data_IF_209257486574
#
_entry.id   IF_209257486574
#
_cell.length_a   1.000
_cell.length_b   1.000
_cell.length_c   1.000
_cell.angle_alpha   90.00
_cell.angle_beta   90.00
_cell.angle_gamma   90.00
#
_symmetry.space_group_name_H-M   'P 1'
#
loop_
_entity.id
_entity.type
_entity.pdbx_description
1 polymer ?
2 non-polymer ?
3 water ?
#
# COMPACT_ATOMS: atom_id res chain seq x y z
N UNK A 6 4.28 27.32 -0.20
CA UNK A 6 5.30 26.46 0.40
C UNK A 6 5.41 26.69 1.89
N UNK A 7 4.26 26.67 2.58
CA UNK A 7 4.22 26.97 4.00
C UNK A 7 4.16 25.71 4.85
N UNK A 8 5.33 25.12 5.08
CA UNK A 8 5.45 24.05 6.06
C UNK A 8 6.51 24.49 7.07
N UNK A 9 6.18 24.35 8.35
CA UNK A 9 7.00 24.94 9.41
C UNK A 9 7.58 23.90 10.35
N UNK A 10 8.57 24.31 11.14
CA UNK A 10 9.13 23.46 12.18
C UNK A 10 8.18 23.41 13.37
N UNK A 11 8.21 22.29 14.09
CA UNK A 11 7.41 22.13 15.30
C UNK A 11 8.32 21.73 16.45
N UNK A 12 8.08 22.30 17.62
CA UNK A 12 8.84 21.97 18.82
C UNK A 12 7.93 21.34 19.87
N UNK A 13 8.34 20.19 20.38
CA UNK A 13 7.58 19.46 21.38
C UNK A 13 8.43 19.26 22.62
N UNK A 14 8.19 20.09 23.65
CA UNK A 14 8.97 20.03 24.88
C UNK A 14 10.47 20.14 24.59
N UNK A 15 10.86 21.27 24.00
CA UNK A 15 12.27 21.57 23.69
C UNK A 15 12.89 20.63 22.65
N UNK A 16 12.11 19.67 22.16
CA UNK A 16 12.55 18.79 21.08
C UNK A 16 12.07 19.33 19.74
N UNK A 17 13.02 19.78 18.93
CA UNK A 17 12.71 20.47 17.68
C UNK A 17 12.54 19.50 16.51
N UNK A 18 11.47 19.69 15.74
CA UNK A 18 11.24 18.95 14.52
C UNK A 18 11.38 19.89 13.32
N UNK A 19 12.50 19.81 12.58
CA UNK A 19 12.67 20.72 11.45
C UNK A 19 11.64 20.46 10.35
N UNK A 20 11.28 21.51 9.61
CA UNK A 20 10.22 21.41 8.60
C UNK A 20 10.58 20.43 7.49
N UNK A 21 11.87 20.31 7.20
CA UNK A 21 12.36 19.43 6.13
C UNK A 21 13.61 18.71 6.61
N UNK A 22 13.76 17.45 6.22
CA UNK A 22 14.96 16.68 6.50
C UNK A 22 15.35 15.87 5.26
N UNK A 23 16.62 15.50 5.19
CA UNK A 23 17.12 14.66 4.11
C UNK A 23 17.83 13.46 4.72
N UNK A 24 17.40 12.27 4.31
CA UNK A 24 17.94 11.04 4.87
C UNK A 24 19.35 10.72 4.36
N UNK A 25 20.30 10.54 5.29
CA UNK A 25 21.62 10.06 4.87
C UNK A 25 21.57 8.60 4.42
N UNK A 26 20.46 7.93 4.72
CA UNK A 26 20.29 6.52 4.39
C UNK A 26 19.80 6.35 2.95
N UNK A 27 18.75 7.07 2.60
CA UNK A 27 18.11 6.94 1.29
C UNK A 27 18.46 8.07 0.34
N UNK A 28 18.88 9.21 0.90
CA UNK A 28 19.17 10.39 0.10
C UNK A 28 17.91 11.15 -0.28
N UNK A 29 16.76 10.61 0.13
CA UNK A 29 15.48 11.26 -0.10
C UNK A 29 15.26 12.40 0.87
N UNK A 30 14.37 13.31 0.49
CA UNK A 30 14.03 14.45 1.34
C UNK A 30 12.56 14.34 1.76
N UNK A 31 12.30 14.75 3.00
CA UNK A 31 10.96 14.65 3.58
C UNK A 31 10.53 15.99 4.16
N UNK A 32 9.22 16.19 4.27
CA UNK A 32 8.68 17.36 4.95
C UNK A 32 7.86 16.92 6.16
N UNK A 33 7.81 17.77 7.17
CA UNK A 33 7.12 17.45 8.41
C UNK A 33 5.60 17.52 8.22
N UNK A 34 4.93 16.41 8.45
CA UNK A 34 3.48 16.33 8.30
C UNK A 34 2.76 16.71 9.58
N UNK A 35 3.38 16.42 10.72
CA UNK A 35 2.76 16.73 12.00
C UNK A 35 3.62 16.28 13.18
N UNK A 36 3.26 16.72 14.38
CA UNK A 36 4.01 16.37 15.58
C UNK A 36 3.21 16.61 16.85
N UNK A 37 3.40 15.75 17.85
CA UNK A 37 2.71 15.88 19.12
C UNK A 37 3.40 15.17 20.27
N UNK A 38 2.68 15.05 21.40
CA UNK A 38 3.22 14.43 22.61
C UNK A 38 2.58 13.08 22.90
N UNK A 39 3.35 12.20 23.55
CA UNK A 39 2.83 10.93 24.05
C UNK A 39 3.26 10.70 25.49
N UNK A 40 2.53 9.85 26.19
CA UNK A 40 2.82 9.57 27.59
C UNK A 40 1.81 8.60 28.17
N UNK A 41 1.58 8.71 29.47
CA UNK A 41 0.62 7.86 30.17
C UNK A 41 -0.44 8.70 30.89
N UNK A 42 -1.69 8.26 30.78
CA UNK A 42 -2.79 8.86 31.52
C UNK A 42 -2.85 8.14 32.86
N UNK A 43 -1.74 8.17 33.59
CA UNK A 43 -1.61 7.50 34.87
C UNK A 43 -1.35 8.52 35.98
N UNK A 44 -1.59 8.08 37.22
CA UNK A 44 -1.38 8.87 38.44
C UNK A 44 -2.00 10.28 38.42
N UNK A 45 -3.14 10.42 37.74
CA UNK A 45 -3.90 11.66 37.74
C UNK A 45 -3.29 12.81 36.98
N UNK A 46 -1.96 12.84 36.94
CA UNK A 46 -1.20 13.86 36.22
C UNK A 46 -0.65 13.30 34.91
N UNK A 47 -0.84 14.05 33.82
CA UNK A 47 -0.32 13.60 32.53
C UNK A 47 1.19 13.83 32.47
N UNK A 48 1.93 12.74 32.26
CA UNK A 48 3.38 12.78 32.20
C UNK A 48 3.88 12.52 30.78
N UNK A 49 4.48 13.55 30.17
CA UNK A 49 5.03 13.43 28.83
C UNK A 49 6.26 12.53 28.85
N UNK A 50 6.31 11.55 27.97
CA UNK A 50 7.43 10.62 27.89
C UNK A 50 8.15 10.72 26.55
N UNK A 51 7.38 10.91 25.48
CA UNK A 51 7.95 10.98 24.14
C UNK A 51 7.29 12.04 23.27
N UNK A 52 8.05 12.52 22.29
CA UNK A 52 7.52 13.33 21.21
C UNK A 52 7.49 12.47 19.95
N UNK A 53 6.50 12.73 19.09
CA UNK A 53 6.40 12.02 17.82
C UNK A 53 6.27 13.02 16.69
N UNK A 54 6.95 12.74 15.58
CA UNK A 54 6.85 13.53 14.37
C UNK A 54 6.79 12.61 13.18
N UNK A 55 5.89 12.93 12.24
CA UNK A 55 5.74 12.13 11.03
C UNK A 55 6.20 12.92 9.82
N UNK A 56 7.09 12.33 9.04
CA UNK A 56 7.62 12.94 7.83
C UNK A 56 7.17 12.14 6.60
N UNK A 57 6.77 12.87 5.56
CA UNK A 57 6.40 12.26 4.28
C UNK A 57 7.45 12.62 3.24
N UNK A 58 7.81 11.66 2.40
CA UNK A 58 8.70 11.94 1.28
C UNK A 58 8.07 13.02 0.41
N UNK A 59 8.92 13.86 -0.19
CA UNK A 59 8.45 15.04 -0.91
C UNK A 59 7.47 14.72 -2.06
N UNK A 60 7.62 13.54 -2.67
CA UNK A 60 6.76 13.14 -3.77
C UNK A 60 5.34 12.80 -3.32
N UNK A 61 5.12 12.76 -2.00
CA UNK A 61 3.81 12.42 -1.47
C UNK A 61 2.76 13.45 -1.87
N UNK A 62 3.16 14.70 -2.02
CA UNK A 62 2.24 15.77 -2.36
C UNK A 62 1.64 15.55 -3.74
N UNK A 63 2.48 15.27 -4.72
CA UNK A 63 2.02 15.00 -6.08
C UNK A 63 1.11 13.76 -6.11
N UNK A 64 1.45 12.77 -5.31
CA UNK A 64 0.68 11.53 -5.24
C UNK A 64 -0.69 11.74 -4.60
N UNK A 65 -0.73 12.57 -3.56
CA UNK A 65 -1.96 12.83 -2.82
C UNK A 65 -2.83 13.90 -3.48
N UNK A 66 -2.24 14.65 -4.41
CA UNK A 66 -2.90 15.82 -4.97
C UNK A 66 -4.13 15.43 -5.81
N UNK A 67 -4.02 14.34 -6.55
CA UNK A 67 -5.08 13.89 -7.44
C UNK A 67 -6.42 13.78 -6.72
N UNK A 68 -6.41 13.12 -5.56
CA UNK A 68 -7.65 12.84 -4.84
C UNK A 68 -8.06 13.95 -3.86
N UNK A 69 -7.08 14.65 -3.30
CA UNK A 69 -7.32 15.48 -2.12
C UNK A 69 -7.07 16.98 -2.31
N UNK A 70 -6.62 17.36 -3.50
CA UNK A 70 -6.50 18.79 -3.82
C UNK A 70 -7.86 19.48 -3.70
N UNK A 71 -7.86 20.66 -3.11
CA UNK A 71 -9.07 21.47 -3.00
C UNK A 71 -9.93 21.16 -1.79
N UNK A 72 -9.65 20.04 -1.12
CA UNK A 72 -10.37 19.69 0.09
C UNK A 72 -9.89 20.53 1.27
N UNK A 73 -10.80 20.83 2.19
CA UNK A 73 -10.47 21.65 3.36
C UNK A 73 -9.92 20.78 4.49
N UNK A 74 -9.29 21.42 5.47
CA UNK A 74 -8.71 20.70 6.59
C UNK A 74 -9.79 19.99 7.42
N UNK A 75 -10.96 20.61 7.51
CA UNK A 75 -12.07 20.05 8.28
C UNK A 75 -12.56 18.77 7.63
N UNK A 76 -12.59 18.77 6.31
CA UNK A 76 -13.10 17.64 5.54
C UNK A 76 -12.11 16.47 5.56
N UNK A 77 -10.83 16.78 5.38
CA UNK A 77 -9.78 15.77 5.41
C UNK A 77 -9.76 15.02 6.74
N UNK A 78 -9.90 15.77 7.83
CA UNK A 78 -9.82 15.19 9.18
C UNK A 78 -10.88 14.12 9.40
N UNK A 79 -12.02 14.27 8.74
CA UNK A 79 -13.16 13.37 8.92
C UNK A 79 -13.19 12.24 7.88
N UNK A 80 -12.17 12.19 7.02
CA UNK A 80 -12.12 11.22 5.94
C UNK A 80 -11.04 10.16 6.17
N UNK A 81 -11.47 8.95 6.52
CA UNK A 81 -10.55 7.84 6.76
C UNK A 81 -9.69 7.54 5.54
N UNK A 82 -10.28 7.63 4.36
CA UNK A 82 -9.59 7.27 3.12
C UNK A 82 -8.36 8.15 2.89
N UNK A 83 -8.38 9.35 3.44
CA UNK A 83 -7.26 10.28 3.32
C UNK A 83 -6.03 9.74 4.05
N UNK A 84 -6.22 9.27 5.27
CA UNK A 84 -5.12 8.76 6.07
C UNK A 84 -4.65 7.40 5.59
N UNK A 85 -5.55 6.63 4.97
CA UNK A 85 -5.17 5.36 4.37
C UNK A 85 -4.21 5.60 3.20
N UNK A 86 -4.47 6.66 2.44
CA UNK A 86 -3.59 7.05 1.33
C UNK A 86 -2.23 7.49 1.87
N UNK A 87 -2.23 8.10 3.05
CA UNK A 87 -1.00 8.53 3.68
C UNK A 87 -0.24 7.32 4.21
N UNK A 88 -0.96 6.47 4.94
CA UNK A 88 -0.37 5.26 5.52
C UNK A 88 0.23 4.35 4.44
N UNK A 89 -0.53 4.16 3.36
CA UNK A 89 -0.19 3.14 2.36
C UNK A 89 0.20 3.71 1.00
N UNK A 90 0.48 5.01 0.95
CA UNK A 90 0.85 5.66 -0.29
C UNK A 90 2.19 5.17 -0.83
N UNK A 91 2.44 5.41 -2.13
CA UNK A 91 3.66 4.95 -2.79
C UNK A 91 4.84 5.90 -2.57
N UNK A 92 5.18 6.11 -1.31
CA UNK A 92 6.26 7.01 -0.94
C UNK A 92 6.71 6.69 0.48
N UNK A 93 7.94 7.07 0.81
CA UNK A 93 8.49 6.76 2.14
C UNK A 93 7.89 7.66 3.20
N UNK A 94 7.64 7.07 4.36
CA UNK A 94 7.26 7.82 5.55
C UNK A 94 8.34 7.61 6.60
N UNK A 95 8.64 8.66 7.34
CA UNK A 95 9.70 8.60 8.34
C UNK A 95 9.16 9.15 9.65
N UNK A 96 9.14 8.29 10.67
CA UNK A 96 8.61 8.66 11.97
C UNK A 96 9.73 8.80 12.98
N UNK A 97 9.74 9.91 13.72
CA UNK A 97 10.77 10.16 14.72
C UNK A 97 10.18 10.34 16.12
N UNK A 98 10.47 9.38 17.00
CA UNK A 98 10.07 9.48 18.39
C UNK A 98 11.25 9.93 19.25
N UNK A 99 11.09 11.06 19.93
CA UNK A 99 12.13 11.62 20.78
C UNK A 99 11.73 11.53 22.25
N UNK A 100 12.66 11.09 23.10
CA UNK A 100 12.34 10.87 24.50
C UNK A 100 12.44 12.16 25.31
N UNK A 101 11.43 12.37 26.17
CA UNK A 101 11.40 13.49 27.08
C UNK A 101 11.90 13.02 28.45
N UNK A 102 11.56 11.78 28.78
CA UNK A 102 12.03 11.13 30.00
C UNK A 102 12.73 9.83 29.63
N UNK A 103 13.72 9.42 30.40
CA UNK A 103 14.56 8.28 30.04
C UNK A 103 13.77 6.97 30.04
N UNK A 104 13.94 6.19 28.97
CA UNK A 104 13.33 4.87 28.83
C UNK A 104 14.34 3.90 28.24
N UNK A 105 14.33 2.66 28.73
CA UNK A 105 15.12 1.62 28.08
C UNK A 105 14.39 1.21 26.80
N UNK A 106 15.08 0.44 25.96
CA UNK A 106 14.51 0.02 24.70
C UNK A 106 13.27 -0.86 24.87
N UNK A 107 13.35 -1.88 25.73
CA UNK A 107 12.19 -2.74 25.99
C UNK A 107 11.03 -1.99 26.64
N UNK A 108 11.35 -0.98 27.46
CA UNK A 108 10.32 -0.19 28.14
C UNK A 108 9.52 0.61 27.12
N UNK A 109 10.22 1.24 26.18
CA UNK A 109 9.56 2.06 25.16
C UNK A 109 8.82 1.20 24.13
N UNK A 110 9.44 0.09 23.75
CA UNK A 110 8.92 -0.72 22.65
C UNK A 110 7.71 -1.56 23.05
N UNK A 111 7.46 -1.69 24.35
CA UNK A 111 6.40 -2.56 24.84
C UNK A 111 5.03 -2.16 24.29
N UNK A 112 4.63 -0.91 24.52
CA UNK A 112 3.30 -0.45 24.11
C UNK A 112 3.20 -0.33 22.59
N UNK A 113 4.31 0.06 21.96
CA UNK A 113 4.34 0.17 20.50
C UNK A 113 4.08 -1.17 19.83
N UNK A 114 4.71 -2.22 20.34
CA UNK A 114 4.55 -3.56 19.76
C UNK A 114 3.19 -4.16 20.08
N UNK A 115 2.63 -3.78 21.22
CA UNK A 115 1.29 -4.23 21.60
C UNK A 115 0.27 -3.76 20.56
N UNK A 116 0.27 -2.45 20.31
CA UNK A 116 -0.63 -1.85 19.33
C UNK A 116 -0.49 -2.45 17.93
N UNK A 117 0.75 -2.74 17.53
CA UNK A 117 1.00 -3.30 16.20
C UNK A 117 0.41 -4.70 16.11
N UNK A 118 0.70 -5.54 17.10
CA UNK A 118 0.18 -6.91 17.11
C UNK A 118 -1.35 -6.88 17.15
N UNK A 119 -1.89 -5.93 17.90
CA UNK A 119 -3.34 -5.77 17.99
C UNK A 119 -3.93 -5.43 16.62
N UNK A 120 -3.33 -4.46 15.94
CA UNK A 120 -3.76 -4.06 14.60
C UNK A 120 -3.66 -5.21 13.60
N UNK A 121 -2.53 -5.91 13.61
CA UNK A 121 -2.31 -6.99 12.65
C UNK A 121 -3.31 -8.12 12.86
N UNK A 122 -3.74 -8.31 14.10
CA UNK A 122 -4.75 -9.31 14.42
C UNK A 122 -6.14 -8.85 13.98
N UNK A 123 -6.44 -7.58 14.23
CA UNK A 123 -7.70 -6.98 13.80
C UNK A 123 -7.97 -7.20 12.31
N UNK A 124 -6.95 -6.99 11.49
CA UNK A 124 -7.12 -7.05 10.04
C UNK A 124 -6.71 -8.42 9.47
N UNK A 125 -6.54 -9.40 10.35
CA UNK A 125 -6.36 -10.78 9.92
C UNK A 125 -5.07 -11.09 9.18
N UNK A 126 -4.02 -10.32 9.43
CA UNK A 126 -2.72 -10.57 8.81
C UNK A 126 -1.62 -10.72 9.85
N UNK A 127 -1.81 -11.63 10.79
CA UNK A 127 -0.79 -11.93 11.80
C UNK A 127 -0.44 -13.41 11.82
N UNK A 128 0.32 -13.84 10.83
CA UNK A 128 0.77 -15.22 10.74
C UNK A 128 2.16 -15.40 11.32
N UNK A 129 2.82 -16.49 10.93
CA UNK A 129 4.17 -16.78 11.42
C UNK A 129 5.18 -15.73 10.98
N UNK A 130 5.10 -15.33 9.71
CA UNK A 130 6.03 -14.35 9.16
C UNK A 130 5.96 -13.02 9.91
N UNK A 131 4.75 -12.62 10.28
CA UNK A 131 4.56 -11.35 10.97
C UNK A 131 4.97 -11.43 12.44
N UNK A 132 4.79 -12.60 13.04
CA UNK A 132 5.18 -12.80 14.43
C UNK A 132 6.71 -12.77 14.55
N UNK A 133 7.36 -13.39 13.58
CA UNK A 133 8.82 -13.37 13.49
C UNK A 133 9.34 -11.96 13.25
N UNK A 134 8.65 -11.22 12.38
CA UNK A 134 9.02 -9.85 12.10
C UNK A 134 8.93 -8.99 13.36
N UNK A 135 7.91 -9.23 14.16
CA UNK A 135 7.70 -8.49 15.41
C UNK A 135 8.72 -8.92 16.45
N UNK A 136 9.24 -10.14 16.31
CA UNK A 136 10.29 -10.63 17.18
C UNK A 136 11.59 -9.90 16.85
N UNK A 137 11.89 -9.83 15.56
CA UNK A 137 13.06 -9.09 15.07
C UNK A 137 12.96 -7.61 15.43
N UNK A 138 11.72 -7.13 15.54
CA UNK A 138 11.44 -5.76 15.93
C UNK A 138 11.83 -5.54 17.40
N UNK A 139 11.39 -6.46 18.25
CA UNK A 139 11.70 -6.41 19.67
C UNK A 139 13.20 -6.48 19.93
N UNK A 140 13.87 -7.42 19.28
CA UNK A 140 15.31 -7.64 19.47
C UNK A 140 16.11 -6.38 19.19
N UNK A 141 15.70 -5.61 18.19
CA UNK A 141 16.40 -4.39 17.81
C UNK A 141 16.45 -3.38 18.96
N UNK A 142 15.44 -3.42 19.82
CA UNK A 142 15.32 -2.43 20.90
C UNK A 142 16.03 -2.87 22.18
N UNK A 143 16.21 -4.18 22.37
CA UNK A 143 16.72 -4.72 23.63
C UNK A 143 18.08 -4.17 24.09
N UNK A 144 19.04 -4.02 23.16
CA UNK A 144 20.37 -3.55 23.58
C UNK A 144 20.51 -2.03 23.62
N UNK A 145 19.40 -1.31 23.61
CA UNK A 145 19.43 0.15 23.53
C UNK A 145 18.73 0.80 24.73
N UNK A 146 19.24 1.95 25.14
CA UNK A 146 18.63 2.77 26.18
C UNK A 146 18.46 4.18 25.63
N UNK A 147 17.37 4.85 26.01
CA UNK A 147 17.03 6.16 25.46
C UNK A 147 17.01 7.25 26.52
N UNK A 148 18.16 7.91 26.76
CA UNK A 148 18.15 9.11 27.58
C UNK A 148 17.32 10.22 26.93
N UNK A 149 16.97 11.27 27.70
CA UNK A 149 16.21 12.39 27.14
C UNK A 149 16.89 12.99 25.91
N UNK A 150 16.13 13.16 24.82
CA UNK A 150 16.68 13.72 23.60
C UNK A 150 17.04 12.67 22.58
N UNK A 151 17.24 11.44 23.04
CA UNK A 151 17.55 10.33 22.15
C UNK A 151 16.33 10.00 21.30
N UNK A 152 16.56 9.49 20.09
CA UNK A 152 15.49 9.29 19.13
C UNK A 152 15.49 7.89 18.52
N UNK A 153 14.30 7.45 18.14
CA UNK A 153 14.14 6.27 17.30
C UNK A 153 13.49 6.71 15.99
N UNK A 154 14.04 6.23 14.88
CA UNK A 154 13.52 6.51 13.56
C UNK A 154 12.89 5.27 12.94
N UNK A 155 11.62 5.38 12.55
CA UNK A 155 10.98 4.33 11.76
C UNK A 155 10.94 4.77 10.29
N UNK A 156 11.71 4.09 9.44
CA UNK A 156 11.64 4.37 8.00
C UNK A 156 10.75 3.35 7.33
N UNK A 157 9.54 3.78 6.97
CA UNK A 157 8.59 2.91 6.28
C UNK A 157 8.73 3.06 4.78
N UNK A 158 9.28 2.03 4.14
CA UNK A 158 9.45 2.02 2.70
C UNK A 158 8.20 1.44 2.03
N UNK A 159 7.79 2.02 0.89
CA UNK A 159 6.63 1.47 0.20
C UNK A 159 6.91 0.09 -0.40
N UNK A 160 8.19 -0.29 -0.44
CA UNK A 160 8.59 -1.60 -0.93
C UNK A 160 8.38 -2.70 0.12
N UNK A 161 7.73 -2.35 1.22
CA UNK A 161 7.38 -3.33 2.24
C UNK A 161 8.52 -3.61 3.21
N UNK A 162 9.30 -2.58 3.52
CA UNK A 162 10.42 -2.71 4.46
C UNK A 162 10.33 -1.65 5.54
N UNK A 163 10.58 -2.06 6.79
CA UNK A 163 10.66 -1.12 7.90
C UNK A 163 12.07 -1.08 8.46
N UNK A 164 12.73 0.07 8.34
CA UNK A 164 14.06 0.26 8.87
C UNK A 164 14.03 0.97 10.21
N UNK A 165 14.73 0.41 11.19
CA UNK A 165 14.83 1.02 12.51
C UNK A 165 16.20 1.66 12.71
N UNK A 166 16.19 2.89 13.22
CA UNK A 166 17.42 3.62 13.50
C UNK A 166 17.33 4.28 14.87
N UNK A 167 18.43 4.26 15.61
CA UNK A 167 18.49 4.87 16.93
C UNK A 167 19.56 5.95 16.93
N UNK A 168 19.25 7.10 17.53
CA UNK A 168 20.18 8.22 17.60
C UNK A 168 20.24 8.81 19.01
N UNK A 169 21.44 9.22 19.44
CA UNK A 169 21.56 9.86 20.76
C UNK A 169 20.97 11.26 20.81
N UNK A 170 20.69 11.83 19.64
CA UNK A 170 20.02 13.11 19.53
C UNK A 170 18.94 13.05 18.45
N UNK A 171 18.63 14.19 17.82
CA UNK A 171 17.54 14.26 16.86
C UNK A 171 17.97 14.06 15.40
N UNK A 172 19.26 13.83 15.18
CA UNK A 172 19.77 13.69 13.82
C UNK A 172 19.70 12.24 13.32
N UNK A 173 19.48 12.09 12.02
CA UNK A 173 19.31 10.76 11.41
C UNK A 173 20.64 10.01 11.30
N UNK A 174 20.70 8.77 11.82
CA UNK A 174 21.89 7.92 11.65
C UNK A 174 22.15 7.52 10.19
N UNK A 175 23.42 7.26 9.84
CA UNK A 175 23.77 6.86 8.48
C UNK A 175 23.38 5.42 8.23
N UNK A 176 23.55 4.60 9.26
CA UNK A 176 23.22 3.18 9.18
C UNK A 176 21.96 2.89 9.98
N UNK A 177 21.22 1.89 9.54
CA UNK A 177 20.02 1.45 10.24
C UNK A 177 20.36 0.24 11.11
N UNK A 178 19.70 0.14 12.27
CA UNK A 178 19.98 -0.94 13.21
C UNK A 178 19.41 -2.26 12.70
N UNK A 179 18.26 -2.21 12.05
CA UNK A 179 17.63 -3.42 11.54
C UNK A 179 16.67 -3.15 10.38
N UNK A 180 16.43 -4.18 9.57
CA UNK A 180 15.47 -4.10 8.48
C UNK A 180 14.44 -5.20 8.63
N UNK A 181 13.21 -4.80 8.95
CA UNK A 181 12.10 -5.73 9.04
C UNK A 181 11.45 -5.86 7.66
N UNK A 182 11.71 -6.97 6.99
CA UNK A 182 11.22 -7.18 5.64
C UNK A 182 9.88 -7.90 5.66
N UNK A 183 8.83 -7.14 5.95
CA UNK A 183 7.48 -7.66 6.00
C UNK A 183 6.49 -6.54 5.67
N UNK A 184 5.61 -6.80 4.69
CA UNK A 184 4.71 -5.78 4.19
C UNK A 184 3.71 -5.33 5.25
N UNK A 185 3.03 -6.29 5.87
CA UNK A 185 2.00 -6.00 6.87
C UNK A 185 2.57 -5.21 8.04
N UNK A 186 3.74 -5.63 8.53
CA UNK A 186 4.38 -4.98 9.67
C UNK A 186 4.93 -3.60 9.31
N UNK A 187 5.42 -3.47 8.08
CA UNK A 187 6.06 -2.22 7.65
C UNK A 187 5.15 -1.01 7.83
N UNK A 188 3.85 -1.20 7.62
CA UNK A 188 2.88 -0.10 7.72
C UNK A 188 2.19 -0.08 9.08
N UNK A 189 2.40 -1.10 9.88
CA UNK A 189 1.70 -1.26 11.15
C UNK A 189 1.94 -0.10 12.12
N UNK A 190 3.19 0.33 12.23
CA UNK A 190 3.55 1.37 13.19
C UNK A 190 2.79 2.68 12.93
N UNK A 191 2.82 3.15 11.68
CA UNK A 191 2.18 4.41 11.32
C UNK A 191 0.66 4.31 11.48
N UNK A 192 0.12 3.12 11.25
CA UNK A 192 -1.32 2.88 11.44
C UNK A 192 -1.74 3.19 12.87
N UNK A 193 -0.94 2.76 13.84
CA UNK A 193 -1.26 2.99 15.24
C UNK A 193 -1.22 4.46 15.64
N UNK A 194 -0.71 5.31 14.74
CA UNK A 194 -0.54 6.73 15.03
C UNK A 194 -1.59 7.61 14.35
N UNK A 195 -1.93 7.29 13.11
CA UNK A 195 -2.89 8.09 12.34
C UNK A 195 -3.97 7.23 11.68
N UNK A 196 -3.98 5.94 12.01
CA UNK A 196 -4.98 5.03 11.47
C UNK A 196 -6.34 5.24 12.12
N UNK A 197 -7.31 4.45 11.69
CA UNK A 197 -8.68 4.55 12.17
C UNK A 197 -8.75 4.36 13.70
N UNK A 198 -7.99 3.39 14.21
CA UNK A 198 -8.04 3.03 15.62
C UNK A 198 -6.91 3.67 16.43
N UNK A 199 -6.37 4.77 15.93
CA UNK A 199 -5.36 5.55 16.64
C UNK A 199 -6.00 6.29 17.81
N UNK A 200 -5.41 6.15 19.00
CA UNK A 200 -6.01 6.70 20.21
C UNK A 200 -5.93 8.23 20.26
N UNK A 201 -4.74 8.78 20.00
CA UNK A 201 -4.55 10.23 19.97
C UNK A 201 -4.76 10.80 18.57
N UNK A 202 -5.61 11.83 18.41
CA UNK A 202 -5.85 12.35 17.07
C UNK A 202 -5.04 13.61 16.75
N UNK A 203 -4.08 13.95 17.61
CA UNK A 203 -3.30 15.17 17.44
C UNK A 203 -2.50 15.18 16.14
N UNK A 204 -2.03 14.01 15.71
CA UNK A 204 -1.27 13.90 14.47
C UNK A 204 -2.20 13.96 13.27
N UNK A 205 -3.38 13.35 13.40
CA UNK A 205 -4.39 13.43 12.35
C UNK A 205 -4.78 14.89 12.09
N UNK A 206 -4.90 15.67 13.16
CA UNK A 206 -5.22 17.09 13.03
C UNK A 206 -4.10 17.86 12.35
N UNK A 207 -2.87 17.57 12.76
CA UNK A 207 -1.70 18.24 12.22
C UNK A 207 -1.60 18.04 10.72
N UNK A 208 -1.78 16.79 10.29
CA UNK A 208 -1.73 16.43 8.87
C UNK A 208 -2.85 17.11 8.08
N UNK A 209 -4.06 17.09 8.64
CA UNK A 209 -5.20 17.72 8.00
C UNK A 209 -4.99 19.22 7.81
N UNK A 210 -4.29 19.84 8.75
CA UNK A 210 -4.07 21.28 8.75
C UNK A 210 -2.99 21.71 7.75
N UNK A 211 -1.95 20.89 7.62
CA UNK A 211 -0.75 21.28 6.89
C UNK A 211 -0.75 20.93 5.40
N UNK A 212 -1.44 19.86 5.03
CA UNK A 212 -1.37 19.34 3.67
C UNK A 212 -2.12 20.15 2.61
N UNK A 213 -3.33 20.66 2.94
CA UNK A 213 -4.10 21.38 1.92
C UNK A 213 -3.35 22.51 1.22
N UNK A 214 -2.52 23.24 1.96
CA UNK A 214 -1.72 24.30 1.37
C UNK A 214 -0.72 23.71 0.38
N UNK A 215 -0.09 22.61 0.77
CA UNK A 215 0.87 21.92 -0.09
C UNK A 215 0.20 21.30 -1.31
N UNK A 216 -0.99 20.73 -1.12
CA UNK A 216 -1.68 20.04 -2.20
C UNK A 216 -2.11 21.00 -3.30
N UNK A 217 -2.35 22.25 -2.93
CA UNK A 217 -2.72 23.27 -3.90
C UNK A 217 -1.53 23.57 -4.81
N UNK A 218 -0.33 23.43 -4.26
CA UNK A 218 0.89 23.64 -5.00
C UNK A 218 1.04 22.58 -6.09
N UNK A 219 0.43 21.42 -5.86
CA UNK A 219 0.52 20.31 -6.78
C UNK A 219 1.73 19.42 -6.58
N UNK A 220 2.73 19.92 -5.85
CA UNK A 220 3.97 19.19 -5.64
C UNK A 220 4.85 19.87 -4.60
N UNK A 221 5.80 19.12 -4.04
CA UNK A 221 6.70 19.68 -3.03
C UNK A 221 8.14 19.55 -3.46
N UNK A 222 8.86 20.67 -3.35
CA UNK A 222 10.25 20.78 -3.78
C UNK A 222 11.07 21.46 -2.69
N UNK A 223 12.09 20.78 -2.19
CA UNK A 223 12.93 21.36 -1.14
C UNK A 223 13.91 22.35 -1.75
N UNK A 224 13.98 23.53 -1.14
CA UNK A 224 14.83 24.60 -1.62
C UNK A 224 14.07 25.59 -2.48
N UNK B 6 13.68 -8.99 -20.22
CA UNK B 6 14.19 -10.36 -20.11
C UNK B 6 13.19 -11.36 -20.68
N UNK B 7 13.01 -12.48 -19.99
CA UNK B 7 12.18 -13.58 -20.49
C UNK B 7 10.78 -13.64 -19.88
N UNK B 8 9.88 -12.80 -20.39
CA UNK B 8 8.45 -12.94 -20.12
C UNK B 8 7.70 -12.99 -21.46
N UNK B 9 6.80 -13.94 -21.59
CA UNK B 9 6.17 -14.25 -22.88
C UNK B 9 4.66 -14.01 -22.86
N UNK B 10 4.05 -14.02 -24.04
CA UNK B 10 2.61 -13.90 -24.17
C UNK B 10 1.93 -15.20 -23.76
N UNK B 11 0.70 -15.10 -23.26
CA UNK B 11 -0.09 -16.26 -22.86
C UNK B 11 -1.44 -16.26 -23.56
N UNK B 12 -1.89 -17.44 -23.97
CA UNK B 12 -3.20 -17.60 -24.61
C UNK B 12 -4.10 -18.46 -23.73
N UNK B 13 -5.29 -17.95 -23.44
CA UNK B 13 -6.28 -18.64 -22.62
C UNK B 13 -7.59 -18.79 -23.38
N UNK B 14 -7.84 -19.99 -23.91
CA UNK B 14 -9.05 -20.25 -24.70
C UNK B 14 -9.18 -19.23 -25.84
N UNK B 15 -8.18 -19.21 -26.72
CA UNK B 15 -8.17 -18.34 -27.90
C UNK B 15 -8.12 -16.84 -27.57
N UNK B 16 -8.09 -16.49 -26.28
CA UNK B 16 -7.94 -15.10 -25.87
C UNK B 16 -6.46 -14.84 -25.58
N UNK B 17 -5.82 -14.03 -26.43
CA UNK B 17 -4.38 -13.82 -26.36
C UNK B 17 -4.03 -12.67 -25.42
N UNK B 18 -3.07 -12.92 -24.54
CA UNK B 18 -2.55 -11.89 -23.64
C UNK B 18 -1.11 -11.53 -24.03
N UNK B 19 -0.91 -10.34 -24.62
CA UNK B 19 0.45 -9.98 -25.04
C UNK B 19 1.40 -9.81 -23.86
N UNK B 20 2.68 -10.08 -24.09
CA UNK B 20 3.69 -10.04 -23.04
C UNK B 20 3.86 -8.64 -22.46
N UNK B 21 3.59 -7.63 -23.28
CA UNK B 21 3.74 -6.24 -22.87
C UNK B 21 2.59 -5.38 -23.40
N UNK B 22 2.15 -4.42 -22.59
CA UNK B 22 1.13 -3.46 -22.99
C UNK B 22 1.49 -2.06 -22.49
N UNK B 23 0.94 -1.04 -23.15
CA UNK B 23 1.14 0.34 -22.75
C UNK B 23 -0.20 1.05 -22.58
N UNK B 24 -0.41 1.67 -21.42
CA UNK B 24 -1.67 2.35 -21.12
C UNK B 24 -1.81 3.65 -21.91
N UNK B 25 -2.90 3.79 -22.68
CA UNK B 25 -3.14 5.09 -23.32
C UNK B 25 -3.52 6.18 -22.32
N UNK B 26 -3.87 5.78 -21.11
CA UNK B 26 -4.32 6.71 -20.08
C UNK B 26 -3.15 7.32 -19.30
N UNK B 27 -2.25 6.47 -18.82
CA UNK B 27 -1.14 6.91 -17.98
C UNK B 27 0.17 6.97 -18.75
N UNK B 28 0.25 6.23 -19.85
CA UNK B 28 1.47 6.16 -20.63
C UNK B 28 2.49 5.22 -20.02
N UNK B 29 2.14 4.60 -18.89
CA UNK B 29 3.02 3.65 -18.24
C UNK B 29 3.01 2.34 -19.04
N UNK B 30 4.06 1.54 -18.88
CA UNK B 30 4.14 0.24 -19.56
C UNK B 30 4.14 -0.89 -18.55
N UNK B 31 3.51 -2.00 -18.92
CA UNK B 31 3.35 -3.14 -18.03
C UNK B 31 3.83 -4.41 -18.71
N UNK B 32 4.22 -5.40 -17.91
CA UNK B 32 4.55 -6.73 -18.42
C UNK B 32 3.57 -7.75 -17.82
N UNK B 33 3.33 -8.83 -18.55
CA UNK B 33 2.38 -9.84 -18.12
C UNK B 33 2.93 -10.69 -16.97
N UNK B 34 2.25 -10.64 -15.83
CA UNK B 34 2.67 -11.39 -14.66
C UNK B 34 2.11 -12.79 -14.62
N UNK B 35 0.92 -12.97 -15.17
CA UNK B 35 0.27 -14.27 -15.19
C UNK B 35 -1.10 -14.22 -15.85
N UNK B 36 -1.67 -15.39 -16.11
CA UNK B 36 -2.98 -15.47 -16.74
C UNK B 36 -3.63 -16.84 -16.53
N UNK B 37 -4.94 -16.85 -16.35
CA UNK B 37 -5.68 -18.09 -16.16
C UNK B 37 -7.16 -17.94 -16.47
N UNK B 38 -7.93 -18.97 -16.08
CA UNK B 38 -9.37 -19.00 -16.33
C UNK B 38 -10.17 -18.85 -15.04
N UNK B 39 -11.36 -18.28 -15.15
CA UNK B 39 -12.32 -18.22 -14.05
C UNK B 39 -13.68 -18.68 -14.54
N UNK B 40 -14.53 -19.10 -13.62
CA UNK B 40 -15.86 -19.57 -13.98
C UNK B 40 -16.65 -20.08 -12.81
N UNK B 41 -17.56 -21.02 -13.09
CA UNK B 41 -18.41 -21.64 -12.09
C UNK B 41 -18.26 -23.14 -12.12
N UNK B 42 -18.17 -23.75 -10.94
CA UNK B 42 -18.20 -25.21 -10.82
C UNK B 42 -19.64 -25.69 -10.65
N UNK B 43 -20.13 -26.44 -11.63
CA UNK B 43 -21.50 -26.96 -11.58
C UNK B 43 -21.44 -28.47 -11.48
N UNK B 44 -21.92 -29.01 -10.36
CA UNK B 44 -21.95 -30.46 -10.16
C UNK B 44 -20.60 -31.09 -10.47
N UNK B 45 -19.53 -30.49 -9.94
CA UNK B 45 -18.19 -31.03 -10.15
C UNK B 45 -17.55 -30.61 -11.45
N UNK B 46 -18.34 -30.12 -12.40
CA UNK B 46 -17.78 -29.69 -13.69
C UNK B 46 -17.47 -28.21 -13.71
N UNK B 47 -16.23 -27.89 -14.10
CA UNK B 47 -15.78 -26.51 -14.22
C UNK B 47 -16.26 -25.90 -15.53
N UNK B 48 -17.00 -24.80 -15.44
CA UNK B 48 -17.52 -24.12 -16.63
C UNK B 48 -16.77 -22.80 -16.81
N UNK B 49 -15.97 -22.71 -17.87
CA UNK B 49 -15.19 -21.51 -18.15
C UNK B 49 -16.07 -20.34 -18.61
N UNK B 50 -15.93 -19.19 -17.97
CA UNK B 50 -16.66 -17.99 -18.35
C UNK B 50 -15.75 -16.83 -18.74
N UNK B 51 -14.62 -16.69 -18.05
CA UNK B 51 -13.71 -15.58 -18.32
C UNK B 51 -12.25 -16.00 -18.29
N UNK B 52 -11.43 -15.24 -19.00
CA UNK B 52 -9.98 -15.30 -18.86
C UNK B 52 -9.52 -14.07 -18.10
N UNK B 53 -8.45 -14.22 -17.32
CA UNK B 53 -7.89 -13.11 -16.57
C UNK B 53 -6.40 -13.02 -16.80
N UNK B 54 -5.90 -11.80 -16.90
CA UNK B 54 -4.46 -11.55 -17.00
C UNK B 54 -4.08 -10.40 -16.10
N UNK B 55 -2.96 -10.56 -15.38
CA UNK B 55 -2.48 -9.53 -14.47
C UNK B 55 -1.18 -8.94 -14.99
N UNK B 56 -1.16 -7.61 -15.11
CA UNK B 56 0.00 -6.89 -15.59
C UNK B 56 0.60 -6.01 -14.48
N UNK B 57 1.92 -6.03 -14.37
CA UNK B 57 2.63 -5.16 -13.44
C UNK B 57 3.46 -4.14 -14.20
N UNK B 58 3.45 -2.90 -13.71
CA UNK B 58 4.30 -1.86 -14.29
C UNK B 58 5.76 -2.28 -14.21
N UNK B 59 6.56 -1.89 -15.19
CA UNK B 59 7.95 -2.35 -15.30
C UNK B 59 8.79 -1.97 -14.08
N UNK B 60 8.43 -0.88 -13.41
CA UNK B 60 9.19 -0.44 -12.24
C UNK B 60 8.97 -1.35 -11.03
N UNK B 61 8.01 -2.26 -11.15
CA UNK B 61 7.70 -3.19 -10.07
C UNK B 61 8.90 -4.11 -9.80
N UNK B 62 9.66 -4.39 -10.85
CA UNK B 62 10.78 -5.30 -10.76
C UNK B 62 11.85 -4.74 -9.81
N UNK B 63 12.23 -3.49 -10.02
CA UNK B 63 13.19 -2.83 -9.14
C UNK B 63 12.65 -2.73 -7.71
N UNK B 64 11.35 -2.50 -7.60
CA UNK B 64 10.71 -2.36 -6.30
C UNK B 64 10.70 -3.67 -5.52
N UNK B 65 10.46 -4.78 -6.22
CA UNK B 65 10.37 -6.10 -5.60
C UNK B 65 11.74 -6.75 -5.39
N UNK B 66 12.77 -6.22 -6.03
CA UNK B 66 14.07 -6.89 -6.09
C UNK B 66 14.76 -7.00 -4.73
N UNK B 67 14.68 -5.96 -3.91
CA UNK B 67 15.37 -5.97 -2.62
C UNK B 67 15.02 -7.19 -1.79
N UNK B 68 13.72 -7.48 -1.68
CA UNK B 68 13.25 -8.55 -0.82
C UNK B 68 13.23 -9.92 -1.47
N UNK B 69 13.02 -9.98 -2.78
CA UNK B 69 12.67 -11.24 -3.44
C UNK B 69 13.68 -11.70 -4.50
N UNK B 70 14.70 -10.89 -4.75
CA UNK B 70 15.77 -11.30 -5.65
C UNK B 70 16.44 -12.56 -5.13
N UNK B 71 16.70 -13.51 -6.03
CA UNK B 71 17.42 -14.72 -5.67
C UNK B 71 16.57 -15.84 -5.11
N UNK B 72 15.32 -15.54 -4.75
CA UNK B 72 14.41 -16.57 -4.25
C UNK B 72 13.87 -17.40 -5.41
N UNK B 73 13.58 -18.67 -5.14
CA UNK B 73 13.07 -19.58 -6.17
C UNK B 73 11.56 -19.48 -6.32
N UNK B 74 11.04 -20.02 -7.42
CA UNK B 74 9.62 -19.99 -7.70
C UNK B 74 8.83 -20.75 -6.65
N UNK B 75 9.41 -21.85 -6.15
CA UNK B 75 8.76 -22.68 -5.15
C UNK B 75 8.62 -21.91 -3.85
N UNK B 76 9.66 -21.13 -3.53
CA UNK B 76 9.72 -20.37 -2.29
C UNK B 76 8.76 -19.20 -2.30
N UNK B 77 8.71 -18.49 -3.43
CA UNK B 77 7.81 -17.36 -3.60
C UNK B 77 6.35 -17.77 -3.44
N UNK B 78 5.99 -18.89 -4.06
CA UNK B 78 4.60 -19.35 -4.08
C UNK B 78 4.01 -19.60 -2.70
N UNK B 79 4.85 -20.03 -1.76
CA UNK B 79 4.38 -20.36 -0.42
C UNK B 79 4.54 -19.19 0.55
N UNK B 80 4.96 -18.04 0.02
CA UNK B 80 5.22 -16.85 0.83
C UNK B 80 4.15 -15.79 0.60
N UNK B 81 3.25 -15.63 1.57
CA UNK B 81 2.17 -14.66 1.47
C UNK B 81 2.68 -13.23 1.30
N UNK B 82 3.77 -12.91 1.99
CA UNK B 82 4.33 -11.56 1.99
C UNK B 82 4.73 -11.13 0.58
N UNK B 83 5.05 -12.10 -0.27
CA UNK B 83 5.43 -11.82 -1.65
C UNK B 83 4.27 -11.23 -2.43
N UNK B 84 3.10 -11.85 -2.30
CA UNK B 84 1.91 -11.41 -3.01
C UNK B 84 1.32 -10.15 -2.40
N UNK B 85 1.55 -9.92 -1.11
CA UNK B 85 1.14 -8.67 -0.48
C UNK B 85 1.94 -7.50 -1.07
N UNK B 86 3.22 -7.72 -1.32
CA UNK B 86 4.06 -6.69 -1.93
C UNK B 86 3.61 -6.40 -3.36
N UNK B 87 3.10 -7.42 -4.04
CA UNK B 87 2.60 -7.26 -5.40
C UNK B 87 1.26 -6.54 -5.39
N UNK B 88 0.35 -6.99 -4.53
CA UNK B 88 -0.97 -6.38 -4.43
C UNK B 88 -0.89 -4.89 -4.09
N UNK B 89 -0.03 -4.55 -3.13
CA UNK B 89 0.00 -3.21 -2.55
C UNK B 89 1.30 -2.45 -2.84
N UNK B 90 2.07 -2.93 -3.81
CA UNK B 90 3.33 -2.30 -4.14
C UNK B 90 3.16 -0.90 -4.73
N UNK B 91 4.24 -0.11 -4.73
CA UNK B 91 4.22 1.28 -5.21
C UNK B 91 4.37 1.36 -6.72
N UNK B 92 3.44 0.75 -7.44
CA UNK B 92 3.46 0.73 -8.89
C UNK B 92 2.07 0.38 -9.41
N UNK B 93 1.78 0.78 -10.64
CA UNK B 93 0.47 0.54 -11.21
C UNK B 93 0.33 -0.92 -11.61
N UNK B 94 -0.84 -1.49 -11.35
CA UNK B 94 -1.18 -2.83 -11.82
C UNK B 94 -2.37 -2.76 -12.76
N UNK B 95 -2.37 -3.61 -13.77
CA UNK B 95 -3.43 -3.62 -14.77
C UNK B 95 -3.97 -5.03 -14.97
N UNK B 96 -5.26 -5.20 -14.70
CA UNK B 96 -5.92 -6.49 -14.84
C UNK B 96 -6.86 -6.47 -16.04
N UNK B 97 -6.77 -7.51 -16.88
CA UNK B 97 -7.62 -7.61 -18.06
C UNK B 97 -8.48 -8.87 -18.00
N UNK B 98 -9.78 -8.68 -17.84
CA UNK B 98 -10.72 -9.79 -17.85
C UNK B 98 -11.42 -9.88 -19.20
N UNK B 99 -11.20 -11.00 -19.90
CA UNK B 99 -11.80 -11.23 -21.20
C UNK B 99 -12.82 -12.37 -21.12
N UNK B 100 -13.98 -12.17 -21.75
CA UNK B 100 -15.07 -13.13 -21.66
C UNK B 100 -14.94 -14.30 -22.63
N UNK B 101 -15.20 -15.51 -22.11
CA UNK B 101 -15.25 -16.72 -22.92
C UNK B 101 -16.71 -17.02 -23.26
N UNK B 102 -17.60 -16.71 -22.32
CA UNK B 102 -19.03 -16.82 -22.53
C UNK B 102 -19.67 -15.47 -22.26
N UNK B 103 -20.77 -15.17 -22.97
CA UNK B 103 -21.38 -13.85 -22.89
C UNK B 103 -21.96 -13.55 -21.52
N UNK B 104 -21.63 -12.38 -20.99
CA UNK B 104 -22.19 -11.89 -19.73
C UNK B 104 -22.49 -10.42 -19.84
N UNK B 105 -23.61 -10.00 -19.25
CA UNK B 105 -23.91 -8.58 -19.13
C UNK B 105 -23.01 -8.01 -18.04
N UNK B 106 -22.96 -6.69 -17.94
CA UNK B 106 -22.12 -6.05 -16.94
C UNK B 106 -22.53 -6.41 -15.53
N UNK B 107 -23.83 -6.31 -15.22
CA UNK B 107 -24.32 -6.66 -13.88
C UNK B 107 -24.17 -8.15 -13.55
N UNK B 108 -24.28 -9.01 -14.56
CA UNK B 108 -24.13 -10.45 -14.36
C UNK B 108 -22.71 -10.81 -13.95
N UNK B 109 -21.74 -10.22 -14.65
CA UNK B 109 -20.34 -10.47 -14.37
C UNK B 109 -19.90 -9.78 -13.08
N UNK B 110 -20.39 -8.56 -12.84
CA UNK B 110 -19.93 -7.75 -11.73
C UNK B 110 -20.48 -8.21 -10.39
N UNK B 111 -21.53 -9.03 -10.41
CA UNK B 111 -22.20 -9.44 -9.17
C UNK B 111 -21.25 -10.18 -8.23
N UNK B 112 -20.65 -11.25 -8.73
CA UNK B 112 -19.78 -12.09 -7.90
C UNK B 112 -18.45 -11.40 -7.62
N UNK B 113 -17.99 -10.57 -8.55
CA UNK B 113 -16.76 -9.80 -8.36
C UNK B 113 -16.92 -8.89 -7.15
N UNK B 114 -18.09 -8.24 -7.05
CA UNK B 114 -18.33 -7.31 -5.95
C UNK B 114 -18.55 -8.07 -4.65
N UNK B 115 -19.07 -9.28 -4.73
CA UNK B 115 -19.25 -10.12 -3.55
C UNK B 115 -17.90 -10.42 -2.91
N UNK B 116 -16.97 -10.90 -3.72
CA UNK B 116 -15.61 -11.21 -3.25
C UNK B 116 -14.92 -9.99 -2.66
N UNK B 117 -15.12 -8.83 -3.27
CA UNK B 117 -14.48 -7.60 -2.81
C UNK B 117 -15.01 -7.14 -1.46
N UNK B 118 -16.33 -7.10 -1.33
CA UNK B 118 -16.97 -6.67 -0.08
C UNK B 118 -16.61 -7.63 1.06
N UNK B 119 -16.54 -8.92 0.74
CA UNK B 119 -16.18 -9.92 1.74
C UNK B 119 -14.79 -9.63 2.30
N UNK B 120 -13.85 -9.38 1.40
CA UNK B 120 -12.49 -9.01 1.78
C UNK B 120 -12.45 -7.73 2.61
N UNK B 121 -13.17 -6.71 2.17
CA UNK B 121 -13.17 -5.41 2.85
C UNK B 121 -13.75 -5.51 4.25
N UNK B 122 -14.70 -6.41 4.44
CA UNK B 122 -15.28 -6.65 5.76
C UNK B 122 -14.30 -7.44 6.61
N UNK B 123 -13.69 -8.44 5.99
CA UNK B 123 -12.68 -9.28 6.65
C UNK B 123 -11.58 -8.45 7.31
N UNK B 124 -11.07 -7.45 6.60
CA UNK B 124 -9.95 -6.65 7.09
C UNK B 124 -10.40 -5.35 7.76
N UNK B 125 -11.69 -5.26 8.06
CA UNK B 125 -12.23 -4.16 8.85
C UNK B 125 -12.19 -2.79 8.19
N UNK B 126 -12.20 -2.76 6.86
CA UNK B 126 -12.23 -1.50 6.14
C UNK B 126 -13.40 -1.46 5.15
N UNK B 127 -14.60 -1.68 5.65
CA UNK B 127 -15.82 -1.56 4.85
C UNK B 127 -16.79 -0.60 5.52
N UNK B 128 -16.50 0.68 5.42
CA UNK B 128 -17.36 1.72 5.97
C UNK B 128 -18.29 2.28 4.91
N UNK B 129 -18.84 3.46 5.19
CA UNK B 129 -19.76 4.12 4.28
C UNK B 129 -19.07 4.48 2.96
N UNK B 130 -17.86 5.03 3.06
CA UNK B 130 -17.12 5.46 1.88
C UNK B 130 -16.86 4.31 0.92
N UNK B 131 -16.55 3.13 1.47
CA UNK B 131 -16.23 1.97 0.66
C UNK B 131 -17.48 1.35 0.06
N UNK B 132 -18.58 1.44 0.79
CA UNK B 132 -19.87 0.94 0.30
C UNK B 132 -20.35 1.79 -0.86
N UNK B 133 -20.17 3.11 -0.74
CA UNK B 133 -20.51 4.03 -1.82
C UNK B 133 -19.63 3.77 -3.03
N UNK B 134 -18.34 3.50 -2.79
CA UNK B 134 -17.41 3.18 -3.86
C UNK B 134 -17.83 1.92 -4.60
N UNK B 135 -18.33 0.93 -3.85
CA UNK B 135 -18.77 -0.32 -4.46
C UNK B 135 -20.08 -0.14 -5.21
N UNK B 136 -20.88 0.85 -4.80
CA UNK B 136 -22.09 1.17 -5.53
C UNK B 136 -21.69 1.81 -6.84
N UNK B 137 -20.77 2.76 -6.77
CA UNK B 137 -20.23 3.44 -7.93
C UNK B 137 -19.55 2.42 -8.86
N UNK B 138 -19.05 1.34 -8.26
CA UNK B 138 -18.43 0.26 -9.01
C UNK B 138 -19.51 -0.49 -9.81
N UNK B 139 -20.62 -0.80 -9.16
CA UNK B 139 -21.74 -1.47 -9.80
C UNK B 139 -22.29 -0.63 -10.95
N UNK B 140 -22.50 0.66 -10.69
CA UNK B 140 -23.07 1.56 -11.69
C UNK B 140 -22.26 1.57 -12.98
N UNK B 141 -20.94 1.48 -12.85
CA UNK B 141 -20.06 1.51 -14.01
C UNK B 141 -20.33 0.36 -14.97
N UNK B 142 -20.80 -0.76 -14.45
CA UNK B 142 -20.99 -1.97 -15.25
C UNK B 142 -22.38 -2.07 -15.88
N UNK B 143 -23.36 -1.41 -15.29
CA UNK B 143 -24.76 -1.57 -15.70
C UNK B 143 -25.04 -1.30 -17.18
N UNK B 144 -24.41 -0.26 -17.77
CA UNK B 144 -24.70 0.02 -19.18
C UNK B 144 -23.82 -0.77 -20.16
N UNK B 145 -23.18 -1.84 -19.67
CA UNK B 145 -22.21 -2.59 -20.47
C UNK B 145 -22.61 -4.06 -20.62
N UNK B 146 -22.29 -4.63 -21.78
CA UNK B 146 -22.47 -6.06 -22.04
C UNK B 146 -21.16 -6.64 -22.58
N UNK B 147 -20.87 -7.88 -22.22
CA UNK B 147 -19.61 -8.52 -22.61
C UNK B 147 -19.83 -9.76 -23.46
N UNK B 148 -19.94 -9.59 -24.78
CA UNK B 148 -19.91 -10.76 -25.67
C UNK B 148 -18.54 -11.44 -25.60
N UNK B 149 -18.43 -12.67 -26.12
CA UNK B 149 -17.13 -13.34 -26.13
C UNK B 149 -16.04 -12.51 -26.78
N UNK B 150 -14.92 -12.35 -26.10
CA UNK B 150 -13.80 -11.57 -26.60
C UNK B 150 -13.76 -10.17 -26.03
N UNK B 151 -14.90 -9.68 -25.54
CA UNK B 151 -14.97 -8.36 -24.94
C UNK B 151 -14.22 -8.35 -23.60
N UNK B 152 -13.66 -7.21 -23.25
CA UNK B 152 -12.79 -7.11 -22.08
C UNK B 152 -13.13 -5.96 -21.13
N UNK B 153 -12.80 -6.16 -19.85
CA UNK B 153 -12.80 -5.09 -18.87
C UNK B 153 -11.38 -4.93 -18.35
N UNK B 154 -10.93 -3.68 -18.26
CA UNK B 154 -9.61 -3.37 -17.72
C UNK B 154 -9.71 -2.69 -16.37
N UNK B 155 -9.04 -3.28 -15.38
CA UNK B 155 -8.88 -2.65 -14.07
C UNK B 155 -7.49 -2.05 -13.97
N UNK B 156 -7.42 -0.72 -13.92
CA UNK B 156 -6.15 -0.04 -13.67
C UNK B 156 -6.07 0.35 -12.20
N UNK B 157 -5.26 -0.38 -11.45
CA UNK B 157 -5.05 -0.08 -10.04
C UNK B 157 -3.87 0.87 -9.90
N UNK B 158 -4.16 2.12 -9.56
CA UNK B 158 -3.13 3.12 -9.38
C UNK B 158 -2.64 3.09 -7.94
N UNK B 159 -1.33 3.27 -7.73
CA UNK B 159 -0.82 3.25 -6.35
C UNK B 159 -1.29 4.46 -5.54
N UNK B 160 -1.83 5.46 -6.22
CA UNK B 160 -2.39 6.64 -5.56
C UNK B 160 -3.78 6.39 -4.97
N UNK B 161 -4.22 5.13 -5.00
CA UNK B 161 -5.48 4.75 -4.39
C UNK B 161 -6.68 4.99 -5.30
N UNK B 162 -6.48 4.78 -6.59
CA UNK B 162 -7.56 4.93 -7.57
C UNK B 162 -7.69 3.67 -8.42
N UNK B 163 -8.92 3.26 -8.65
CA UNK B 163 -9.23 2.16 -9.55
C UNK B 163 -9.95 2.69 -10.78
N UNK B 164 -9.30 2.59 -11.93
CA UNK B 164 -9.88 3.02 -13.19
C UNK B 164 -10.47 1.85 -13.94
N UNK B 165 -11.72 1.99 -14.38
CA UNK B 165 -12.39 0.96 -15.14
C UNK B 165 -12.46 1.33 -16.61
N UNK B 166 -12.13 0.38 -17.48
CA UNK B 166 -12.19 0.56 -18.91
C UNK B 166 -12.87 -0.64 -19.55
N UNK B 167 -13.74 -0.39 -20.51
CA UNK B 167 -14.46 -1.45 -21.22
C UNK B 167 -14.15 -1.44 -22.70
N UNK B 168 -13.94 -2.61 -23.27
CA UNK B 168 -13.64 -2.76 -24.68
C UNK B 168 -14.49 -3.86 -25.30
N UNK B 169 -14.97 -3.67 -26.54
CA UNK B 169 -15.73 -4.72 -27.21
C UNK B 169 -14.85 -5.89 -27.63
N UNK B 170 -13.53 -5.71 -27.58
CA UNK B 170 -12.57 -6.78 -27.85
C UNK B 170 -11.46 -6.77 -26.79
N UNK B 171 -10.28 -7.25 -27.15
CA UNK B 171 -9.18 -7.40 -26.18
C UNK B 171 -8.19 -6.24 -26.17
N UNK B 172 -8.44 -5.21 -26.98
CA UNK B 172 -7.53 -4.08 -27.08
C UNK B 172 -7.85 -3.01 -26.04
N UNK B 173 -6.83 -2.27 -25.62
CA UNK B 173 -6.96 -1.30 -24.52
C UNK B 173 -7.77 -0.09 -24.96
N UNK B 174 -8.84 0.26 -24.20
CA UNK B 174 -9.50 1.53 -24.52
C UNK B 174 -8.60 2.73 -24.26
N UNK B 175 -8.80 3.80 -25.00
CA UNK B 175 -7.98 5.01 -24.82
C UNK B 175 -8.44 5.84 -23.63
N UNK B 176 -9.75 5.90 -23.42
CA UNK B 176 -10.34 6.63 -22.30
C UNK B 176 -10.93 5.65 -21.28
N UNK B 177 -10.98 6.05 -20.02
CA UNK B 177 -11.56 5.21 -18.98
C UNK B 177 -13.02 5.55 -18.72
N UNK B 178 -13.81 4.52 -18.43
CA UNK B 178 -15.24 4.69 -18.20
C UNK B 178 -15.55 5.28 -16.82
N UNK B 179 -14.76 4.89 -15.81
CA UNK B 179 -14.99 5.39 -14.45
C UNK B 179 -13.74 5.33 -13.58
N UNK B 180 -13.74 6.16 -12.54
CA UNK B 180 -12.66 6.21 -11.56
C UNK B 180 -13.18 6.01 -10.14
N UNK B 181 -12.85 4.88 -9.53
CA UNK B 181 -13.22 4.62 -8.14
C UNK B 181 -12.13 5.17 -7.23
N UNK B 182 -12.40 6.29 -6.57
CA UNK B 182 -11.41 6.96 -5.73
C UNK B 182 -11.51 6.49 -4.28
N UNK B 183 -10.98 5.31 -4.01
CA UNK B 183 -10.97 4.73 -2.67
C UNK B 183 -9.79 3.78 -2.52
N UNK B 184 -8.99 3.98 -1.48
CA UNK B 184 -7.76 3.20 -1.32
C UNK B 184 -8.06 1.72 -1.08
N UNK B 185 -8.96 1.46 -0.14
CA UNK B 185 -9.31 0.09 0.23
C UNK B 185 -9.88 -0.69 -0.97
N UNK B 186 -10.78 -0.06 -1.71
CA UNK B 186 -11.42 -0.71 -2.85
C UNK B 186 -10.44 -0.88 -4.01
N UNK B 187 -9.53 0.08 -4.18
CA UNK B 187 -8.59 0.06 -5.30
C UNK B 187 -7.78 -1.23 -5.39
N UNK B 188 -7.43 -1.79 -4.23
CA UNK B 188 -6.62 -3.00 -4.19
C UNK B 188 -7.46 -4.27 -4.02
N UNK B 189 -8.74 -4.09 -3.74
CA UNK B 189 -9.62 -5.21 -3.42
C UNK B 189 -9.71 -6.21 -4.57
N UNK B 190 -9.81 -5.72 -5.79
CA UNK B 190 -9.97 -6.60 -6.96
C UNK B 190 -8.79 -7.55 -7.11
N UNK B 191 -7.57 -7.00 -7.09
CA UNK B 191 -6.38 -7.82 -7.25
C UNK B 191 -6.21 -8.78 -6.09
N UNK B 192 -6.66 -8.36 -4.91
CA UNK B 192 -6.64 -9.20 -3.72
C UNK B 192 -7.41 -10.50 -3.92
N UNK B 193 -8.59 -10.40 -4.52
CA UNK B 193 -9.44 -11.57 -4.74
C UNK B 193 -8.83 -12.56 -5.74
N UNK B 194 -7.76 -12.16 -6.41
CA UNK B 194 -7.14 -12.98 -7.44
C UNK B 194 -5.85 -13.65 -6.99
N UNK B 195 -5.03 -12.93 -6.23
CA UNK B 195 -3.75 -13.44 -5.78
C UNK B 195 -3.54 -13.26 -4.27
N UNK B 196 -4.58 -12.81 -3.58
CA UNK B 196 -4.50 -12.63 -2.14
C UNK B 196 -4.54 -13.97 -1.43
N UNK B 197 -4.44 -13.92 -0.10
CA UNK B 197 -4.40 -15.14 0.71
C UNK B 197 -5.63 -16.01 0.51
N UNK B 198 -6.79 -15.37 0.40
CA UNK B 198 -8.05 -16.11 0.38
C UNK B 198 -8.56 -16.37 -1.04
N UNK B 199 -7.67 -16.24 -2.02
CA UNK B 199 -8.00 -16.68 -3.38
C UNK B 199 -7.89 -18.20 -3.42
N UNK B 200 -8.97 -18.87 -3.80
CA UNK B 200 -8.97 -20.33 -3.81
C UNK B 200 -8.14 -20.86 -4.97
N UNK B 201 -8.29 -20.25 -6.14
CA UNK B 201 -7.54 -20.68 -7.32
C UNK B 201 -6.16 -20.02 -7.31
N UNK B 202 -5.08 -20.84 -7.37
CA UNK B 202 -3.72 -20.31 -7.31
C UNK B 202 -3.04 -20.21 -8.67
N UNK B 203 -3.78 -20.37 -9.75
CA UNK B 203 -3.17 -20.42 -11.08
C UNK B 203 -2.39 -19.14 -11.42
N UNK B 204 -2.88 -17.99 -10.93
CA UNK B 204 -2.18 -16.73 -11.14
C UNK B 204 -1.01 -16.59 -10.18
N UNK B 205 -1.19 -17.07 -8.94
CA UNK B 205 -0.11 -17.09 -7.97
C UNK B 205 1.06 -17.93 -8.49
N UNK B 206 0.75 -19.05 -9.13
CA UNK B 206 1.79 -19.90 -9.70
C UNK B 206 2.52 -19.19 -10.83
N UNK B 207 1.76 -18.54 -11.71
CA UNK B 207 2.33 -17.83 -12.86
C UNK B 207 3.31 -16.74 -12.41
N UNK B 208 2.92 -15.97 -11.41
CA UNK B 208 3.77 -14.90 -10.89
C UNK B 208 5.05 -15.49 -10.31
N UNK B 209 4.90 -16.57 -9.54
CA UNK B 209 6.04 -17.24 -8.94
C UNK B 209 6.99 -17.78 -10.00
N UNK B 210 6.45 -18.22 -11.12
CA UNK B 210 7.24 -18.84 -12.18
C UNK B 210 7.99 -17.84 -13.05
N UNK B 211 7.35 -16.70 -13.33
CA UNK B 211 7.85 -15.76 -14.35
C UNK B 211 8.75 -14.65 -13.79
N UNK B 212 8.53 -14.27 -12.55
CA UNK B 212 9.16 -13.09 -11.99
C UNK B 212 10.64 -13.24 -11.59
N UNK B 213 11.03 -14.41 -11.04
CA UNK B 213 12.42 -14.59 -10.58
C UNK B 213 13.48 -14.27 -11.63
N UNK B 214 13.20 -14.56 -12.90
CA UNK B 214 14.13 -14.26 -13.99
C UNK B 214 14.36 -12.75 -14.13
N UNK B 215 13.28 -11.99 -14.07
CA UNK B 215 13.34 -10.54 -14.15
C UNK B 215 14.05 -9.92 -12.95
N UNK B 216 13.82 -10.50 -11.77
CA UNK B 216 14.36 -9.95 -10.53
C UNK B 216 15.88 -9.99 -10.47
N UNK B 217 16.49 -10.96 -11.15
CA UNK B 217 17.95 -11.07 -11.18
C UNK B 217 18.60 -9.98 -12.02
N UNK B 218 17.90 -9.54 -13.06
CA UNK B 218 18.40 -8.51 -13.96
C UNK B 218 18.53 -7.16 -13.26
N UNK B 219 17.80 -6.99 -12.15
CA UNK B 219 17.75 -5.72 -11.47
C UNK B 219 16.60 -4.95 -12.06
N UNK B 220 16.76 -3.67 -12.33
CA UNK B 220 15.65 -2.89 -12.87
C UNK B 220 15.24 -3.41 -14.24
N UNK B 221 13.98 -3.18 -14.61
CA UNK B 221 13.44 -3.60 -15.89
C UNK B 221 12.77 -2.42 -16.58
N UNK B 222 13.10 -2.21 -17.85
CA UNK B 222 12.57 -1.05 -18.57
C UNK B 222 12.05 -1.43 -19.96
N UNK B 223 10.76 -1.18 -20.16
CA UNK B 223 10.14 -1.46 -21.45
C UNK B 223 10.43 -0.34 -22.45
N UNK B 224 10.88 -0.71 -23.64
CA UNK B 224 11.22 0.26 -24.66
C UNK B 224 10.05 1.12 -25.10
X LIG C 1 2.09 -16.69 7.34
X LIG C 1 3.07 -17.16 6.35
X LIG C 1 2.66 -16.84 8.67
X LIG C 1 1.77 -15.30 7.10
X LIG C 1 0.88 -17.50 7.25
X LIG D 1 19.16 -7.71 9.25
X LIG D 1 19.33 -8.56 10.41
X LIG D 1 20.46 -7.47 8.61
X LIG D 1 18.58 -6.42 9.65
X LIG D 1 18.27 -8.36 8.29
X LIG E 1 -1.81 6.06 19.75
X LIG E 1 -0.48 5.57 19.41
X LIG E 1 -1.85 6.44 21.16
X LIG E 1 -2.12 7.23 18.93
X LIG E 1 -2.79 5.02 19.49
X LIG F 1 -16.46 5.54 6.87
X LIG F 1 -16.00 4.38 7.64
X LIG F 1 -15.50 6.63 6.98
X LIG F 1 -17.76 5.96 7.38
X LIG F 1 -16.58 5.16 5.46
X LIG G 1 -16.25 9.08 -13.03
X LIG G 1 -15.46 7.93 -12.64
X LIG G 1 -15.72 10.28 -12.38
X LIG G 1 -16.17 9.25 -14.49
X LIG G 1 -17.64 8.87 -12.63
X LIG H 1 -11.20 -17.66 -6.19
X LIG H 1 -10.66 -18.95 -6.60
X LIG H 1 -11.03 -17.49 -4.75
X LIG H 1 -10.48 -16.60 -6.88
X LIG H 1 -12.62 -17.59 -6.54
#
# INVERSE_FOLDING_TARGET
GSHMAASITAITVENLEYPAVVTSPVTGKSYFLGGAGERGLTIEGNFIKFTAIGVYLEDIAVASLAAKWKGKSSEELLETLDFYRDIISGPFEKLIRTSKIRELSGPEYSRKVMENCVAHLKSVGTYGDAEAEAMQKFAEAFKPVNFPPGASVFYRQSPDGILGLSFSPDTSIPEKEAALIENKAVSSAVLETMIGEHAVSPDLKRCLAARLPALLNEGAFKIGN
GSHMAASITAITVENLEYPAVVTSPVTGKSYFLGGAGERGLTIEGNFIKFTAIGVYLEDIAVASLAAKWKGKSSEELLETLDFYRDIISGPFEKLIRTSKIRELSGPEYSRKVMENCVAHLKSVGTYGDAEAEAMQKFAEAFKPVNFPPGASVFYRQSPDGILGLSFSPDTSIPEKEAALIENKAVSSAVLETMIGEHAVSPDLKRCLAARLPALLNEGAFKIGN
SO4 S O1 O2 O3 O4
SO4 S O1 O2 O3 O4
SO4 S O1 O2 O3 O4
SO4 S O1 O2 O3 O4
SO4 S O1 O2 O3 O4
SO4 S O1 O2 O3 O4
#
